data_IF_993562825869
#
_entry.id   IF_993562825869
#
_cell.length_a   1.000
_cell.length_b   1.000
_cell.length_c   1.000
_cell.angle_alpha   90.00
_cell.angle_beta   90.00
_cell.angle_gamma   90.00
#
_symmetry.space_group_name_H-M   'P 1'
#
loop_
_entity.id
_entity.type
_entity.pdbx_description
1 polymer ?
#
# COMPACT_ATOMS: atom_id res chain seq x y z
N UNK A 1 44.73 46.97 -12.29
CA UNK A 1 43.83 48.24 -12.60
C UNK A 1 42.87 48.25 -13.10
N UNK A 2 41.56 47.56 -12.63
CA UNK A 2 40.34 47.50 -12.91
C UNK A 2 39.63 46.92 -12.09
N UNK A 3 38.95 47.39 -10.71
CA UNK A 3 38.48 47.34 -9.72
C UNK A 3 36.91 46.87 -10.32
N UNK A 4 35.96 45.78 -10.07
CA UNK A 4 34.57 45.69 -10.79
C UNK A 4 33.61 45.46 -9.59
N UNK A 5 32.92 46.21 -8.68
CA UNK A 5 31.83 46.40 -7.80
C UNK A 5 30.48 45.90 -8.29
N UNK A 6 30.23 44.79 -8.48
CA UNK A 6 28.79 44.72 -8.73
C UNK A 6 27.96 44.23 -7.21
N UNK A 7 26.72 45.15 -7.40
CA UNK A 7 26.26 45.02 -5.80
C UNK A 7 25.07 43.96 -5.64
N UNK A 8 25.27 43.47 -4.26
CA UNK A 8 24.47 43.15 -3.60
C UNK A 8 22.71 43.45 -3.71
N UNK A 9 21.65 42.76 -4.41
CA UNK A 9 20.47 43.43 -3.94
C UNK A 9 19.46 42.21 -3.37
N UNK A 10 19.22 42.77 -2.05
CA UNK A 10 18.68 41.99 -1.22
C UNK A 10 17.05 41.79 -1.37
N UNK A 11 16.49 40.50 -1.36
CA UNK A 11 14.85 40.37 -1.34
C UNK A 11 14.64 40.88 -0.48
N UNK A 12 13.25 41.40 0.16
CA UNK A 12 12.60 41.55 0.88
C UNK A 12 11.28 41.08 0.76
N UNK A 13 10.82 40.09 1.70
CA UNK A 13 9.48 39.40 1.52
C UNK A 13 8.10 40.74 1.75
N UNK A 14 7.61 40.16 0.63
CA UNK A 14 5.45 40.88 0.65
C UNK A 14 5.45 40.52 1.97
N UNK A 15 4.09 41.31 1.91
CA UNK A 15 3.33 41.35 3.64
C UNK A 15 1.82 40.26 3.30
N UNK A 16 1.40 39.99 3.79
CA UNK A 16 0.25 39.05 3.72
C UNK A 16 -0.81 39.61 3.11
N UNK A 17 -1.99 39.02 2.30
CA UNK A 17 -3.08 40.01 2.48
C UNK A 17 -4.31 39.83 3.72
N UNK A 18 -5.36 40.68 4.04
CA UNK A 18 -6.32 41.17 4.81
C UNK A 18 -7.00 40.06 4.93
N UNK A 19 -7.57 39.04 5.88
CA UNK A 19 -8.36 38.30 6.47
C UNK A 19 -9.94 38.58 6.19
N UNK A 20 -10.93 38.39 5.07
CA UNK A 20 -11.95 38.57 5.47
C UNK A 20 -12.90 38.01 6.25
N UNK A 21 -12.67 38.55 7.09
CA UNK A 21 -14.59 38.26 8.22
C UNK A 21 -15.96 38.34 8.21
N UNK A 22 -16.54 37.24 7.55
CA UNK A 22 -17.83 36.82 7.25
C UNK A 22 -17.90 37.25 8.63
N UNK A 23 -19.28 38.30 9.25
CA UNK A 23 -20.56 38.20 9.86
C UNK A 23 -21.51 37.70 9.42
N UNK A 24 -22.38 37.10 10.28
CA UNK A 24 -23.75 36.28 10.30
C UNK A 24 -24.52 37.14 9.99
N UNK A 25 -25.81 36.98 9.68
CA UNK A 25 -27.41 37.40 9.74
C UNK A 25 -28.20 36.10 9.55
N UNK A 26 -29.11 36.51 10.77
CA UNK A 26 -30.37 35.46 10.41
C UNK A 26 -31.84 35.72 9.94
N UNK A 27 -32.54 34.79 9.97
CA UNK A 27 -33.77 34.53 10.26
C UNK A 27 -34.39 34.57 8.46
N UNK A 28 -35.21 33.56 8.30
CA UNK A 28 -37.40 33.12 8.57
C UNK A 28 -37.42 32.17 8.08
N UNK A 29 -37.76 31.37 8.94
CA UNK A 29 -38.71 29.93 9.10
C UNK A 29 -39.49 29.85 8.19
N UNK A 30 -40.52 28.93 7.85
CA UNK A 30 -41.70 28.67 8.07
C UNK A 30 -41.85 26.91 8.26
N UNK A 31 -42.95 27.03 9.07
CA UNK A 31 -43.73 25.66 10.04
C UNK A 31 -44.19 24.58 9.17
N UNK A 32 -44.26 23.73 9.32
CA UNK A 32 -44.81 21.83 8.64
C UNK A 32 -45.04 21.20 9.45
N UNK A 33 -46.06 21.08 10.21
CA UNK A 33 -46.21 20.25 11.57
C UNK A 33 -46.67 18.71 10.74
N UNK A 34 -46.58 17.60 11.58
CA UNK A 34 -46.54 15.99 10.62
C UNK A 34 -46.12 15.17 11.21
N UNK A 35 -46.53 15.01 12.29
CA UNK A 35 -46.42 13.47 13.40
C UNK A 35 -47.05 12.39 12.89
N UNK A 36 -46.16 10.83 13.46
CA UNK A 36 -46.99 9.28 12.83
C UNK A 36 -45.82 8.94 13.65
N UNK A 37 -46.23 8.27 14.96
CA UNK A 37 -46.08 7.13 15.84
C UNK A 37 -46.35 5.95 15.07
N UNK A 38 -45.29 4.98 14.73
CA UNK A 38 -45.85 3.98 14.69
C UNK A 38 -45.30 2.69 15.98
N UNK A 39 -45.93 2.05 16.82
CA UNK A 39 -44.95 1.17 17.44
C UNK A 39 -45.80 -0.47 17.19
N UNK A 40 -44.82 -1.02 17.07
CA UNK A 40 -45.18 -2.55 16.56
C UNK A 40 -44.32 -3.56 17.77
N UNK A 41 -44.93 -4.17 18.59
CA UNK A 41 -44.84 -4.85 19.56
C UNK A 41 -45.09 -6.57 18.96
N UNK A 42 -44.54 -7.39 18.78
CA UNK A 42 -44.77 -8.52 18.75
C UNK A 42 -43.76 -9.86 19.33
N UNK A 43 -44.06 -10.52 20.16
CA UNK A 43 -43.26 -11.66 20.99
C UNK A 43 -43.95 -12.76 20.27
N UNK A 44 -42.94 -13.86 19.86
CA UNK A 44 -43.89 -15.15 20.08
C UNK A 44 -42.89 -16.34 20.19
N UNK A 45 -42.51 -16.98 21.68
CA UNK A 45 -41.85 -17.79 21.60
C UNK A 45 -41.76 -19.11 21.55
N UNK A 46 -41.39 -20.42 20.68
CA UNK A 46 -41.22 -21.70 20.81
C UNK A 46 -40.09 -21.81 21.18
N UNK A 47 -40.09 -22.90 22.07
CA UNK A 47 -39.11 -23.99 22.57
C UNK A 47 -39.38 -25.53 22.21
N UNK A 48 -38.28 -25.90 21.27
CA UNK A 48 -38.95 -27.73 21.63
C UNK A 48 -37.46 -28.32 21.94
N UNK A 49 -37.22 -28.58 22.56
CA UNK A 49 -35.81 -29.98 22.94
C UNK A 49 -36.20 -31.15 22.73
N UNK A 50 -34.86 -31.51 21.86
CA UNK A 50 -34.71 -32.80 21.42
C UNK A 50 -33.44 -33.28 21.93
N UNK A 51 -32.61 -34.08 22.58
CA UNK A 51 -31.71 -34.99 22.38
C UNK A 51 -31.60 -36.27 21.93
N UNK A 52 -30.65 -36.28 21.10
CA UNK A 52 -29.93 -37.88 21.05
C UNK A 52 -28.63 -38.12 20.78
N UNK A 53 -28.35 -39.52 21.23
CA UNK A 53 -26.83 -39.89 21.47
C UNK A 53 -26.43 -40.68 20.81
N UNK A 54 -24.92 -40.57 20.32
CA UNK A 54 -24.00 -41.25 19.85
C UNK A 54 -24.04 -42.30 18.66
N UNK A 55 -23.42 -42.03 17.82
CA UNK A 55 -22.05 -43.11 16.97
C UNK A 55 -22.09 -44.83 17.24
N UNK A 56 -21.15 -45.22 15.82
CA UNK A 56 -20.00 -45.01 14.72
C UNK A 56 -20.48 -45.78 13.77
N UNK A 57 -19.34 -44.70 12.64
CA UNK A 57 -19.21 -45.40 11.48
C UNK A 57 -18.16 -45.16 10.66
N UNK A 58 -17.17 -46.26 10.93
CA UNK A 58 -16.06 -47.23 10.08
C UNK A 58 -15.47 -45.88 9.04
N UNK A 59 -13.81 -46.45 9.66
CA UNK A 59 -12.89 -45.73 8.84
C UNK A 59 -12.46 -46.25 7.14
N UNK A 60 -11.86 -45.27 6.28
CA UNK A 60 -11.84 -46.06 5.16
C UNK A 60 -10.41 -44.97 4.83
N UNK A 61 -9.43 -46.18 4.96
CA UNK A 61 -8.10 -45.61 4.51
C UNK A 61 -8.06 -44.54 3.23
N UNK A 62 -7.10 -43.43 3.19
CA UNK A 62 -6.64 -42.62 2.25
C UNK A 62 -5.60 -43.74 1.54
N UNK A 63 -5.33 -43.41 0.59
CA UNK A 63 -4.21 -43.96 -0.39
C UNK A 63 -3.70 -43.14 -0.84
N UNK A 64 -1.55 -43.60 -0.22
CA UNK A 64 -0.94 -42.82 -0.36
C UNK A 64 -0.33 -42.95 -2.15
N UNK A 65 -0.77 -41.47 -2.02
CA UNK A 65 -0.36 -40.56 -3.26
C UNK A 65 1.03 -40.06 -3.30
N UNK A 66 2.14 -40.98 -3.51
CA UNK A 66 3.22 -40.36 -4.23
C UNK A 66 2.75 -39.21 -5.03
N UNK A 67 2.75 -38.03 -4.17
CA UNK A 67 2.74 -36.52 -5.07
C UNK A 67 4.04 -35.87 -5.32
N UNK A 68 4.46 -36.37 -6.59
CA UNK A 68 5.55 -34.61 -6.88
C UNK A 68 4.85 -33.42 -6.28
N UNK A 69 5.71 -32.51 -5.63
CA UNK A 69 5.30 -31.51 -5.22
C UNK A 69 4.87 -30.89 -6.29
N UNK A 70 3.89 -30.19 -6.72
CA UNK A 70 3.54 -29.26 -7.76
C UNK A 70 4.71 -27.53 -7.86
N UNK A 71 4.88 -27.40 -9.01
CA UNK A 71 6.21 -26.15 -9.62
C UNK A 71 5.20 -25.24 -8.86
N UNK A 72 6.53 -24.37 -7.84
CA UNK A 72 6.09 -23.48 -7.18
C UNK A 72 5.28 -22.26 -8.04
N UNK A 73 4.13 -21.60 -7.80
CA UNK A 73 3.36 -21.49 -8.10
C UNK A 73 3.27 -19.51 -8.12
N UNK A 74 4.70 -19.40 -7.96
CA UNK A 74 5.10 -17.93 -7.35
C UNK A 74 6.15 -17.72 -8.40
N UNK A 75 5.51 -17.54 -9.06
CA UNK A 75 6.70 -16.75 -10.67
C UNK A 75 5.29 -15.94 -11.53
N UNK A 76 5.90 -14.71 -11.50
CA UNK A 76 4.75 -13.97 -12.00
C UNK A 76 4.78 -14.40 -13.59
N UNK A 77 3.42 -15.01 -13.44
CA UNK A 77 3.15 -15.61 -14.79
C UNK A 77 3.98 -14.90 -15.97
N UNK A 78 4.22 -16.07 -17.00
CA UNK A 78 5.56 -16.22 -18.39
C UNK A 78 4.94 -14.68 -18.91
N UNK A 79 5.72 -14.40 -19.67
CA UNK A 79 5.16 -13.00 -20.12
C UNK A 79 4.13 -13.58 -21.40
N UNK A 80 3.13 -12.45 -21.45
CA UNK A 80 2.40 -13.22 -22.85
C UNK A 80 3.00 -12.08 -23.67
N UNK A 81 2.05 -12.79 -24.95
CA UNK A 81 2.29 -12.26 -26.10
C UNK A 81 2.01 -10.30 -26.15
N UNK A 82 2.77 -9.31 -26.14
CA UNK A 82 2.63 -7.89 -25.91
C UNK A 82 3.68 -7.50 -24.49
N UNK A 83 3.65 -8.31 -23.71
CA UNK A 83 4.03 -7.77 -22.47
C UNK A 83 5.89 -7.41 -22.69
N UNK A 84 6.07 -6.18 -22.19
CA UNK A 84 6.91 -5.35 -22.84
C UNK A 84 7.77 -4.61 -21.30
N UNK A 85 8.92 -4.54 -20.86
CA UNK A 85 9.29 -3.31 -20.32
C UNK A 85 10.31 -1.84 -21.09
N UNK A 86 9.35 -0.95 -20.54
CA UNK A 86 9.25 0.30 -21.23
C UNK A 86 10.67 0.77 -20.83
N UNK A 87 10.80 0.90 -19.56
CA UNK A 87 12.29 1.50 -18.61
C UNK A 87 12.11 1.07 -17.48
N UNK A 88 13.18 0.83 -17.17
CA UNK A 88 13.79 0.51 -15.45
C UNK A 88 14.54 1.12 -14.91
N UNK A 89 14.57 1.51 -14.02
CA UNK A 89 14.98 2.63 -12.84
C UNK A 89 15.77 2.25 -11.71
N UNK A 90 16.54 2.25 -10.93
CA UNK A 90 17.27 1.93 -9.62
C UNK A 90 16.94 3.41 -8.98
N UNK A 91 15.96 3.65 -8.31
CA UNK A 91 15.74 4.72 -7.10
C UNK A 91 16.91 4.80 -6.12
N UNK A 92 16.74 4.09 -5.10
CA UNK A 92 17.38 3.70 -4.46
C UNK A 92 18.42 2.20 -4.08
N UNK A 93 19.64 2.35 -4.20
CA UNK A 93 20.37 1.13 -4.47
C UNK A 93 20.59 0.53 -2.65
N UNK A 94 21.17 -0.69 -2.51
CA UNK A 94 21.15 -1.28 -1.07
C UNK A 94 21.93 -0.74 0.04
N UNK A 95 20.51 0.15 1.18
CA UNK A 95 20.91 0.73 1.93
C UNK A 95 20.11 0.90 3.13
N UNK A 96 19.85 1.09 3.99
CA UNK A 96 19.01 0.94 5.34
C UNK A 96 18.35 2.42 5.43
N UNK A 97 16.95 2.33 5.17
CA UNK A 97 16.42 3.37 5.54
C UNK A 97 16.16 4.11 7.36
N UNK A 98 17.03 4.09 7.99
CA UNK A 98 17.18 4.44 9.29
C UNK A 98 17.19 5.45 9.61
N UNK A 99 18.31 6.10 9.41
CA UNK A 99 18.75 7.47 9.86
C UNK A 99 17.87 8.60 8.88
N UNK A 100 18.23 8.07 7.68
CA UNK A 100 17.62 8.85 6.13
C UNK A 100 16.52 8.13 5.34
N UNK A 101 15.62 8.25 5.45
CA UNK A 101 14.32 7.98 4.97
C UNK A 101 14.79 8.19 3.06
N UNK A 102 14.67 7.04 2.80
CA UNK A 102 14.56 7.01 0.97
C UNK A 102 13.26 8.27 0.56
N UNK A 103 13.52 8.95 0.10
CA UNK A 103 12.58 10.02 -0.46
C UNK A 103 12.79 9.83 -2.28
N UNK A 104 11.12 9.56 -3.24
CA UNK A 104 11.76 9.68 -4.39
C UNK A 104 10.15 10.43 -4.72
N UNK A 105 10.66 11.78 -5.98
CA UNK A 105 9.67 13.04 -5.77
C UNK A 105 9.53 12.42 -7.35
N UNK A 106 7.93 12.56 -7.99
CA UNK A 106 7.23 12.47 -9.06
C UNK A 106 6.61 13.52 -9.62
N UNK A 107 6.76 14.00 -10.38
CA UNK A 107 5.75 15.04 -11.37
C UNK A 107 4.35 14.47 -11.78
N UNK A 108 2.99 14.16 -11.24
CA UNK A 108 1.88 14.28 -11.80
C UNK A 108 1.14 15.25 -11.88
N UNK A 109 1.35 16.11 -13.18
CA UNK A 109 0.38 16.96 -13.52
C UNK A 109 -1.24 16.86 -13.68
N UNK A 110 -2.25 17.20 -13.08
CA UNK A 110 -3.31 16.78 -13.35
C UNK A 110 -3.78 17.37 -14.60
N UNK A 111 -4.14 16.16 -15.44
CA UNK A 111 -4.98 16.58 -16.56
C UNK A 111 -6.01 17.29 -17.28
N UNK A 112 -5.34 18.61 -17.25
CA UNK A 112 -5.99 20.09 -17.48
C UNK A 112 -7.00 19.01 -19.21
N UNK A 113 -7.30 18.51 -19.82
CA UNK A 113 -7.46 18.13 -21.05
C UNK A 113 -8.76 17.02 -21.18
N UNK A 114 -9.84 17.26 -21.74
CA UNK A 114 -11.40 16.20 -21.92
C UNK A 114 -10.78 15.20 -22.68
N UNK A 115 -11.23 13.91 -22.42
CA UNK A 115 -11.70 13.83 -21.08
C UNK A 115 -10.69 13.51 -19.98
N UNK A 116 -10.91 13.95 -18.65
CA UNK A 116 -10.13 13.64 -17.27
C UNK A 116 -9.91 12.40 -17.22
N UNK A 117 -8.42 12.11 -17.39
CA UNK A 117 -7.77 10.87 -16.98
C UNK A 117 -7.88 11.13 -15.44
N UNK A 118 -7.79 9.93 -14.70
CA UNK A 118 -7.57 10.09 -13.29
C UNK A 118 -6.54 10.97 -12.51
N UNK A 119 -6.79 11.61 -11.84
CA UNK A 119 -5.92 12.91 -11.42
C UNK A 119 -4.71 12.57 -10.52
N UNK A 120 -4.75 11.13 -10.26
CA UNK A 120 -3.43 10.68 -9.25
C UNK A 120 -3.28 8.99 -9.78
N UNK A 121 -2.07 8.47 -9.44
CA UNK A 121 -1.45 6.98 -9.58
C UNK A 121 -2.53 6.39 -9.05
N UNK A 122 -3.02 5.28 -9.49
CA UNK A 122 -3.89 4.35 -8.92
C UNK A 122 -3.53 3.11 -8.62
N UNK A 123 -3.33 2.63 -7.24
CA UNK A 123 -2.48 1.49 -7.02
C UNK A 123 -3.55 0.27 -7.41
N UNK A 124 -3.10 -1.01 -8.34
CA UNK A 124 -4.33 -1.83 -9.15
C UNK A 124 -3.44 -3.04 -8.45
N UNK A 125 -2.56 -3.19 -8.13
CA UNK A 125 -2.26 -4.82 -7.77
C UNK A 125 -1.24 -4.81 -7.03
N UNK A 126 -1.03 -5.46 -6.06
CA UNK A 126 -0.03 -5.65 -5.14
C UNK A 126 0.74 -7.26 -5.59
N UNK A 127 2.16 -7.52 -5.80
CA UNK A 127 2.67 -8.51 -6.12
C UNK A 127 3.89 -8.84 -5.16
N UNK A 128 4.22 -9.73 -4.44
CA UNK A 128 5.42 -10.62 -4.22
C UNK A 128 6.42 -11.58 -4.49
N UNK A 129 7.40 -11.86 -4.73
CA UNK A 129 8.19 -12.55 -4.88
C UNK A 129 9.78 -12.98 -4.77
N UNK A 130 10.06 -14.27 -4.70
CA UNK A 130 11.66 -14.60 -3.95
C UNK A 130 12.78 -14.43 -4.76
N UNK A 131 13.92 -14.22 -4.89
CA UNK A 131 14.73 -13.69 -5.23
C UNK A 131 16.19 -14.65 -5.00
N UNK A 132 16.23 -16.21 -4.83
CA UNK A 132 17.06 -16.87 -3.91
C UNK A 132 18.07 -16.98 -4.75
N UNK A 133 18.89 -16.72 -6.24
CA UNK A 133 19.53 -17.07 -6.64
C UNK A 133 20.45 -15.86 -7.43
N UNK A 134 19.85 -14.47 -7.07
CA UNK A 134 20.35 -13.14 -7.33
C UNK A 134 21.35 -13.25 -6.48
N UNK A 135 22.03 -12.47 -6.24
CA UNK A 135 23.58 -12.11 -5.87
C UNK A 135 23.38 -10.31 -5.78
N UNK A 136 23.49 -9.96 -4.19
CA UNK A 136 22.26 -10.56 -3.26
C UNK A 136 20.65 -11.30 -3.33
N UNK A 137 20.92 -12.28 -2.63
CA UNK A 137 19.82 -12.86 -2.87
C UNK A 137 18.38 -11.79 -2.21
N UNK A 138 17.62 -11.60 -2.60
CA UNK A 138 16.16 -10.81 -1.67
C UNK A 138 14.40 -11.42 -2.13
N UNK A 139 14.05 -10.83 -1.18
CA UNK A 139 12.35 -10.58 -1.26
C UNK A 139 12.15 -9.27 -1.62
N UNK A 140 10.98 -9.74 -2.74
CA UNK A 140 10.06 -8.11 -3.31
C UNK A 140 8.85 -8.47 -2.71
N UNK A 141 8.50 -6.92 -2.38
CA UNK A 141 7.16 -6.99 -2.55
C UNK A 141 7.04 -5.30 -3.82
N UNK A 142 5.91 -5.56 -4.44
CA UNK A 142 5.49 -4.61 -5.97
C UNK A 142 4.23 -4.31 -5.49
N UNK A 143 4.36 -2.87 -5.79
CA UNK A 143 3.16 -1.86 -5.93
C UNK A 143 2.94 -1.36 -7.48
N UNK A 144 1.95 -2.04 -8.33
CA UNK A 144 1.64 -1.82 -9.78
C UNK A 144 0.66 -0.83 -9.91
N UNK A 145 1.21 0.87 -9.94
CA UNK A 145 0.01 1.48 -10.37
C UNK A 145 -0.32 1.64 -11.95
N UNK A 146 -1.69 2.08 -11.70
CA UNK A 146 -1.63 2.95 -13.30
C UNK A 146 -1.72 4.24 -13.57
N UNK A 147 -1.54 5.07 -14.52
CA UNK A 147 -1.15 6.22 -14.94
C UNK A 147 0.33 7.24 -15.21
N UNK A 148 0.82 6.51 -13.39
CA UNK A 148 2.11 7.35 -13.54
C UNK A 148 2.86 6.40 -12.17
N UNK A 149 4.00 7.11 -12.17
CA UNK A 149 4.64 6.42 -10.35
C UNK A 149 4.32 7.58 -9.63
N UNK A 150 3.74 7.27 -8.40
CA UNK A 150 3.67 8.04 -7.33
C UNK A 150 4.72 8.63 -6.76
N UNK A 151 4.77 9.57 -6.06
CA UNK A 151 6.24 9.92 -5.18
C UNK A 151 6.18 9.19 -3.74
N UNK A 152 7.03 8.83 -3.21
CA UNK A 152 6.96 7.87 -2.02
C UNK A 152 8.53 8.28 -1.19
N UNK A 153 8.00 7.82 0.06
CA UNK A 153 8.97 7.74 1.46
C UNK A 153 8.91 6.15 1.78
N UNK A 154 9.82 5.79 2.37
CA UNK A 154 10.26 4.82 2.75
C UNK A 154 11.30 5.01 4.06
N UNK A 155 10.87 4.00 5.42
CA UNK A 155 11.68 4.21 6.69
C UNK A 155 11.31 3.15 7.27
N UNK A 156 12.00 2.68 8.10
CA UNK A 156 11.97 1.94 9.54
C UNK A 156 11.07 2.58 10.51
N UNK A 157 9.88 2.05 10.85
CA UNK A 157 9.37 2.57 12.55
C UNK A 157 9.48 1.65 13.58
N UNK A 158 9.53 1.80 14.49
CA UNK A 158 8.70 1.47 15.49
C UNK A 158 7.81 0.90 15.48
N UNK A 159 6.63 0.91 14.88
CA UNK A 159 5.56 0.64 15.14
C UNK A 159 4.87 0.95 14.41
N UNK A 160 3.66 0.68 13.18
CA UNK A 160 3.03 0.98 11.95
C UNK A 160 1.89 1.40 12.72
N UNK A 161 1.62 2.38 12.27
CA UNK A 161 0.33 3.46 13.09
C UNK A 161 -0.58 3.69 11.36
N UNK A 162 -2.01 3.36 11.97
CA UNK A 162 -3.10 3.88 10.95
C UNK A 162 -2.82 5.28 10.43
N UNK A 163 -3.49 5.80 9.36
CA UNK A 163 -3.52 6.85 9.10
C UNK A 163 -4.68 7.55 9.16
N UNK A 164 -4.62 9.18 9.67
CA UNK A 164 -6.30 9.09 10.70
C UNK A 164 -5.79 8.90 12.12
N UNK A 165 -6.31 7.92 12.07
CA UNK A 165 -6.59 7.51 13.46
C UNK A 165 -5.14 7.38 14.29
N UNK A 166 -4.54 7.35 14.06
CA UNK A 166 -3.19 7.22 14.86
C UNK A 166 -3.29 5.42 15.69
N UNK A 167 -3.90 4.92 15.61
CA UNK A 167 -3.94 3.67 15.94
C UNK A 167 -3.11 2.63 15.65
N UNK A 168 -2.08 1.54 16.24
CA UNK A 168 -1.41 0.58 15.92
C UNK A 168 -2.06 -0.33 15.44
N UNK A 169 -0.90 -0.59 14.19
CA UNK A 169 -2.05 -1.87 13.24
C UNK A 169 -0.79 -3.18 13.72
N UNK A 170 -0.88 -4.28 13.91
CA UNK A 170 -0.15 -5.57 14.77
C UNK A 170 0.24 -6.30 12.83
N UNK A 171 1.99 -6.27 13.40
CA UNK A 171 2.48 -6.98 12.87
C UNK A 171 3.18 -7.87 13.07
N UNK A 172 2.40 -9.23 13.40
CA UNK A 172 2.72 -10.69 14.16
C UNK A 172 3.95 -10.97 13.46
N UNK A 173 4.41 -11.87 14.11
CA UNK A 173 6.12 -12.72 13.58
C UNK A 173 6.38 -11.73 12.65
N UNK A 174 6.85 -10.38 12.71
CA UNK A 174 8.22 -9.69 11.85
C UNK A 174 8.60 -8.99 13.32
N UNK A 175 9.78 -8.88 12.91
CA UNK A 175 11.36 -8.55 13.61
C UNK A 175 11.36 -6.72 13.80
N UNK A 176 11.34 -6.09 12.49
CA UNK A 176 11.06 -4.92 12.12
C UNK A 176 10.24 -4.19 11.36
N UNK A 177 9.51 -3.09 10.76
CA UNK A 177 8.60 -2.73 10.30
C UNK A 177 9.18 -1.80 9.16
N UNK A 178 8.97 -1.71 7.59
CA UNK A 178 9.42 -0.54 6.73
C UNK A 178 7.95 -0.17 6.18
N UNK A 179 7.80 1.47 6.87
CA UNK A 179 6.96 1.90 6.52
C UNK A 179 7.11 2.18 5.25
N UNK A 180 6.04 2.36 3.88
CA UNK A 180 6.07 2.89 2.42
C UNK A 180 4.71 4.00 2.76
N UNK A 181 5.09 4.92 2.28
CA UNK A 181 4.15 5.83 1.97
C UNK A 181 3.83 6.59 0.73
N UNK A 182 3.43 6.10 -0.54
CA UNK A 182 2.80 6.68 -1.74
C UNK A 182 2.17 8.06 -1.41
N UNK A 183 2.70 9.35 -2.12
CA UNK A 183 2.24 10.16 -2.25
C UNK A 183 1.90 10.85 -3.20
N UNK A 184 0.34 11.72 -3.56
CA UNK A 184 0.10 11.64 -5.38
C UNK A 184 -0.82 10.03 -5.40
N UNK A 185 -1.64 9.87 -5.08
CA UNK A 185 -1.28 8.07 -5.31
C UNK A 185 -3.28 7.83 -4.35
N UNK A 186 -3.38 7.07 -5.33
CA UNK A 186 -4.70 6.32 -4.40
C UNK A 186 -5.23 4.80 -4.86
N UNK A 187 -5.59 4.30 -3.46
CA UNK A 187 -6.22 2.60 -3.46
C UNK A 187 -7.74 2.83 -3.35
N UNK A 188 -8.65 3.94 -4.28
CA UNK A 188 -9.99 3.85 -4.00
C UNK A 188 -10.20 4.34 -5.34
N UNK A 189 -11.45 4.15 -5.93
CA UNK A 189 -12.66 4.45 -6.82
C UNK A 189 -12.47 5.37 -6.82
N UNK A 190 -13.25 6.64 -7.84
CA UNK A 190 -13.10 8.19 -7.60
C UNK A 190 -14.37 8.15 -6.90
N UNK A 191 -15.27 6.93 -6.60
CA UNK A 191 -16.37 7.75 -5.80
C UNK A 191 -16.09 7.28 -4.06
N UNK A 192 -14.51 6.89 -4.15
CA UNK A 192 -14.28 7.10 -2.45
C UNK A 192 -14.67 5.20 -1.76
N UNK A 193 -15.38 4.41 -2.33
CA UNK A 193 -16.15 3.33 -2.09
C UNK A 193 -15.89 2.23 -2.45
N UNK A 194 -14.79 1.53 -3.40
CA UNK A 194 -14.11 0.33 -3.51
C UNK A 194 -13.21 0.42 -3.87
N UNK A 195 -12.01 -0.54 -3.64
CA UNK A 195 -10.32 -0.65 -3.38
C UNK A 195 -10.43 -1.06 -5.38
N UNK A 196 -9.51 -0.16 -5.67
CA UNK A 196 -8.93 -0.07 -7.28
C UNK A 196 -8.28 -1.36 -7.54
N UNK A 197 -7.73 -2.32 -6.01
CA UNK A 197 -6.77 -3.26 -5.57
C UNK A 197 -7.54 -4.26 -6.34
N UNK A 198 -6.86 -4.97 -7.83
CA UNK A 198 -7.54 -6.00 -8.16
C UNK A 198 -7.41 -7.57 -7.76
N UNK A 199 -5.81 -7.55 -7.60
CA UNK A 199 -5.09 -8.72 -6.70
C UNK A 199 -3.84 -8.32 -5.94
N UNK A 200 -4.28 -8.88 -5.10
CA UNK A 200 -2.88 -8.92 -3.65
C UNK A 200 -2.20 -10.71 -3.17
N UNK A 201 -1.12 -10.62 -2.94
CA UNK A 201 -0.57 -11.70 -1.88
C UNK A 201 -1.35 -11.54 -0.94
N UNK A 202 -1.47 -13.14 0.34
CA UNK A 202 -1.86 -12.88 1.30
C UNK A 202 -1.49 -11.82 2.34
N UNK A 203 -1.40 -11.26 3.41
CA UNK A 203 -0.65 -10.56 4.34
C UNK A 203 0.50 -11.15 4.89
N UNK A 204 0.02 -12.52 5.16
CA UNK A 204 1.34 -13.06 6.00
C UNK A 204 2.27 -13.93 4.66
N UNK A 205 3.17 -13.61 4.07
CA UNK A 205 3.87 -13.72 2.81
C UNK A 205 4.74 -15.18 3.67
N UNK A 206 5.10 -14.77 4.59
CA UNK A 206 6.54 -15.65 5.36
C UNK A 206 7.60 -16.39 4.18
N UNK A 207 8.21 -15.10 3.57
CA UNK A 207 9.75 -15.68 3.16
C UNK A 207 10.22 -15.10 3.89
N UNK A 208 11.81 -15.10 3.69
CA UNK A 208 13.31 -15.02 4.31
C UNK A 208 13.36 -13.77 5.47
N UNK A 209 13.10 -12.65 4.42
CA UNK A 209 12.95 -11.51 4.47
C UNK A 209 11.60 -10.98 4.84
N UNK A 210 11.07 -10.98 4.02
CA UNK A 210 9.52 -10.06 3.95
C UNK A 210 8.53 -11.69 4.59
N UNK A 211 8.10 -10.98 5.65
CA UNK A 211 7.44 -11.89 6.29
C UNK A 211 5.86 -11.27 6.42
N UNK A 212 5.27 -10.29 6.18
CA UNK A 212 3.72 -9.65 5.77
C UNK A 212 4.04 -8.36 5.46
N UNK A 213 2.82 -7.90 4.76
CA UNK A 213 2.59 -6.75 5.08
C UNK A 213 1.18 -6.10 5.19
N UNK A 214 0.89 -4.83 5.69
CA UNK A 214 -0.05 -4.51 5.71
C UNK A 214 -0.74 -3.17 5.54
N UNK A 215 -1.83 -2.57 4.96
CA UNK A 215 -2.14 -1.22 4.52
C UNK A 215 -1.80 -0.21 5.81
N UNK A 216 -1.61 0.35 5.76
CA UNK A 216 -1.95 1.34 6.87
C UNK A 216 -2.55 2.75 6.82
N UNK A 217 -3.09 3.14 5.07
CA UNK A 217 -3.94 4.24 4.99
C UNK A 217 -4.28 4.36 3.49
N UNK A 218 -4.74 4.93 3.27
CA UNK A 218 -5.50 5.42 1.57
C UNK A 218 -6.45 7.14 1.94
N UNK A 219 -5.50 8.02 2.01
CA UNK A 219 -6.37 8.93 2.61
C UNK A 219 -5.53 10.39 1.73
N UNK A 220 -6.12 11.67 1.31
CA UNK A 220 -5.89 12.81 1.07
C UNK A 220 -4.72 12.32 0.13
N UNK A 221 -4.83 11.59 -1.06
CA UNK A 221 -3.86 11.18 -1.91
C UNK A 221 -2.62 10.60 -1.52
N UNK A 222 -2.50 10.15 -0.49
CA UNK A 222 -1.71 9.20 0.62
C UNK A 222 -1.94 7.71 0.47
N UNK A 223 -1.10 6.61 -0.04
CA UNK A 223 -1.18 5.30 0.29
C UNK A 223 -0.26 4.66 1.19
N UNK A 224 -0.81 4.28 2.06
CA UNK A 224 0.69 3.95 2.89
C UNK A 224 0.28 2.19 3.36
N UNK A 225 1.50 1.71 3.34
CA UNK A 225 1.95 0.64 3.72
C UNK A 225 3.05 0.28 4.98
N UNK A 226 2.98 -1.37 5.70
CA UNK A 226 4.22 -1.56 6.26
C UNK A 226 4.15 -2.78 5.86
N UNK A 227 5.53 -3.09 5.52
CA UNK A 227 5.98 -4.43 5.50
C UNK A 227 7.15 -4.93 6.77
N UNK A 228 6.77 -5.84 6.89
CA UNK A 228 7.56 -7.16 8.07
C UNK A 228 8.98 -7.25 7.74
N UNK A 229 9.78 -6.57 8.33
CA UNK A 229 11.19 -6.93 8.18
C UNK A 229 11.50 -8.18 8.96
N UNK A 230 11.69 -9.72 8.37
CA UNK A 230 12.61 -10.37 9.28
C UNK A 230 11.37 -10.72 10.34
N UNK A 231 12.06 -11.62 10.99
CA UNK A 231 11.29 -12.41 12.56
C UNK A 231 12.00 -11.84 13.81
N UNK A 232 11.14 -11.41 14.85
CA UNK A 232 11.63 -11.43 16.07
C UNK A 232 12.75 -12.25 16.83
N UNK A 233 13.71 -11.59 17.08
CA UNK A 233 14.62 -12.26 17.89
C UNK A 233 16.05 -12.62 17.13
N UNK A 234 15.75 -12.05 15.53
CA UNK A 234 17.11 -12.05 14.71
C UNK A 234 16.88 -10.88 14.71
N UNK A 235 18.75 -10.26 14.80
CA UNK A 235 18.71 -8.91 15.17
C UNK A 235 18.57 -8.05 13.57
N UNK A 236 17.43 -7.70 13.73
CA UNK A 236 16.82 -6.92 12.27
C UNK A 236 16.72 -5.24 12.52
N UNK A 237 17.80 -4.49 12.93
CA UNK A 237 17.99 -2.71 12.70
C UNK A 237 19.00 -3.12 11.35
N UNK A 238 19.54 -3.85 10.35
CA UNK A 238 20.31 -3.54 9.30
C UNK A 238 20.08 -4.19 7.58
N UNK A 239 19.03 -4.83 7.82
CA UNK A 239 18.46 -5.08 6.35
C UNK A 239 18.36 -4.28 4.99
N UNK A 240 19.17 -4.35 4.19
CA UNK A 240 19.39 -3.36 3.44
C UNK A 240 18.16 -3.31 1.60
N UNK A 241 17.54 -2.34 1.84
CA UNK A 241 16.68 -2.13 0.86
C UNK A 241 17.09 -1.65 -0.50
N UNK A 242 16.65 -1.95 -1.33
CA UNK A 242 16.44 -1.62 -2.77
C UNK A 242 15.43 -0.79 -3.51
N UNK A 243 15.27 0.02 -4.27
CA UNK A 243 13.57 0.53 -4.69
C UNK A 243 14.41 0.24 -6.10
N UNK A 244 13.07 -0.38 -7.17
CA UNK A 244 13.16 -0.37 -8.35
C UNK A 244 12.06 0.37 -9.18
N UNK A 245 12.07 1.06 -9.98
CA UNK A 245 10.97 1.68 -10.59
C UNK A 245 11.12 1.00 -12.08
N UNK A 246 9.72 0.23 -12.36
CA UNK A 246 10.16 -0.35 -13.44
C UNK A 246 8.39 0.16 -14.79
N UNK A 247 8.39 0.70 -15.78
CA UNK A 247 7.20 0.89 -16.65
C UNK A 247 7.62 -0.37 -18.06
N UNK A 248 6.33 -0.49 -17.82
CA UNK A 248 6.09 -1.96 -18.59
C UNK A 248 4.64 -1.86 -19.17
N UNK A 249 4.31 -2.96 -19.91
CA UNK A 249 3.17 -3.24 -20.45
C UNK A 249 2.75 -4.55 -19.98
N UNK A 250 1.75 -5.15 -19.45
CA UNK A 250 1.33 -6.23 -19.11
C UNK A 250 -0.51 -6.52 -19.64
N UNK A 251 -0.41 -7.28 -20.43
CA UNK A 251 -2.19 -7.88 -20.63
C UNK A 251 -2.23 -6.56 -21.96
N UNK A 252 -1.35 -5.58 -22.14
CA UNK A 252 -1.90 -4.77 -22.92
C UNK A 252 -2.39 -3.44 -21.96
N UNK A 253 -1.99 -3.15 -20.52
CA UNK A 253 -2.12 -2.06 -19.56
C UNK A 253 -0.54 -1.88 -19.63
N UNK A 254 -1.05 -0.54 -19.04
CA UNK A 254 0.46 0.63 -18.78
C UNK A 254 0.27 0.43 -17.47
N UNK A 255 1.58 0.02 -16.96
CA UNK A 255 1.89 -0.37 -15.66
C UNK A 255 3.26 0.43 -15.14
N UNK A 256 3.53 1.37 -13.75
CA UNK A 256 4.11 2.02 -13.10
C UNK A 256 4.95 0.85 -12.00
N UNK A 257 5.70 0.23 -12.11
CA UNK A 257 5.79 -0.77 -10.95
C UNK A 257 6.78 0.21 -9.81
N UNK A 258 6.50 0.40 -8.62
CA UNK A 258 7.22 0.34 -7.77
C UNK A 258 7.67 -0.67 -6.60
N UNK A 259 8.91 -1.53 -7.26
CA UNK A 259 9.45 -2.89 -6.19
C UNK A 259 10.30 -2.47 -4.73
N UNK A 260 9.96 -2.54 -3.93
CA UNK A 260 10.62 -2.66 -2.94
C UNK A 260 11.44 -3.59 -2.61
N UNK A 261 12.54 -3.94 -2.93
CA UNK A 261 13.27 -5.45 -2.46
C UNK A 261 14.59 -5.48 -1.22
N UNK A 262 14.10 -6.21 -0.48
CA UNK A 262 14.60 -6.55 1.09
C UNK A 262 15.99 -7.45 0.69
N UNK A 263 16.99 -7.03 1.40
CA UNK A 263 18.37 -7.68 1.01
C UNK A 263 17.96 -9.22 2.07
N UNK A 264 17.88 -10.64 1.73
CA UNK A 264 17.40 -11.64 1.75
C UNK A 264 19.10 -12.59 2.62
N UNK A 265 19.95 -11.84 2.47
CA UNK A 265 21.58 -12.45 2.44
C UNK A 265 21.65 -12.96 3.62
N UNK A 266 21.11 -11.94 5.14
CA UNK A 266 20.79 -12.08 6.25
C UNK A 266 20.02 -13.48 7.69
N UNK A 267 18.97 -13.55 6.18
CA UNK A 267 18.00 -14.46 6.75
C UNK A 267 17.92 -16.03 6.31
N UNK A 268 17.96 -16.85 6.83
CA UNK A 268 18.44 -18.33 6.82
C UNK A 268 16.90 -19.11 7.30
#
# INVERSE_FOLDING_TARGET
>A
MAVLLLATAGCTPSPPPPSATATGSATTAPTGSGSATATATGSATESATGSASASPGTTTASPTGTGTLPPDSDETAAPQNGDRVISSKITHDWAVPSTTPFTTKHQNPVPLAPPPAEPLPTLYSIGAGQHPTDTPPYDQLSFRFNGAFPSYDISFVPELLADGSGLPIPMPGTGAILKVAFHGAQAHTSDGKASTIKTSPPQAIGYRALTSYAPAGDFEGVVSYGLGVGRPGTAAPQTKVRVYEVEKIEQGRHLYVVAIQLDASSWK
#
